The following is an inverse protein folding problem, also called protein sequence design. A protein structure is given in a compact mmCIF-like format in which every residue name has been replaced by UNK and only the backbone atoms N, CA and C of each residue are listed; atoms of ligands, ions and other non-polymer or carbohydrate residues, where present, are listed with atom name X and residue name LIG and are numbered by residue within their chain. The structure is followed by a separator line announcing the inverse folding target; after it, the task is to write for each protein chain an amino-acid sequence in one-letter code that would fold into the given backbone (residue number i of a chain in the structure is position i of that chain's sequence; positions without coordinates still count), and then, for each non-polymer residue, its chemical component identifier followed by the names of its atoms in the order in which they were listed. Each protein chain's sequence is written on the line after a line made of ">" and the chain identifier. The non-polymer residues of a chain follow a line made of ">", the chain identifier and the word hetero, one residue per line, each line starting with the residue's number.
data_IF_946524316883
#
_entry.id   IF_946524316883
#
_cell.length_a   1.000
_cell.length_b   1.000
_cell.length_c   1.000
_cell.angle_alpha   90.00
_cell.angle_beta   90.00
_cell.angle_gamma   90.00
#
_symmetry.space_group_name_H-M   'P 1'
#
loop_
_entity.id
_entity.type
_entity.pdbx_description
1 polymer ?
#
# COMPACT_ATOMS: atom_id res chain seq x y z
N UNK A 1 -70.06 38.82 -41.00
CA UNK A 1 -68.85 39.35 -39.59
C UNK A 1 -68.10 38.07 -39.38
N UNK A 2 -67.55 37.42 -39.84
CA UNK A 2 -66.38 36.93 -39.62
C UNK A 2 -64.64 37.65 -38.59
N UNK A 3 -65.12 36.79 -37.24
CA UNK A 3 -63.90 37.89 -36.24
C UNK A 3 -62.96 36.55 -36.71
N UNK A 4 -61.87 36.73 -36.91
CA UNK A 4 -60.40 36.45 -36.98
C UNK A 4 -59.69 36.45 -35.27
N UNK A 5 -59.30 35.41 -34.82
CA UNK A 5 -58.78 35.66 -33.68
C UNK A 5 -57.38 34.97 -33.97
N UNK A 6 -56.32 35.68 -33.77
CA UNK A 6 -54.98 35.84 -34.05
C UNK A 6 -53.97 34.93 -32.81
N UNK A 7 -53.61 33.67 -33.68
CA UNK A 7 -52.71 32.59 -32.88
C UNK A 7 -51.16 33.59 -32.13
N UNK A 8 -50.80 32.99 -30.95
CA UNK A 8 -50.10 33.68 -30.57
C UNK A 8 -48.97 32.88 -30.51
N UNK A 9 -47.50 32.78 -30.97
CA UNK A 9 -46.33 31.83 -31.01
C UNK A 9 -45.70 31.82 -29.27
N UNK A 10 -46.10 31.12 -28.39
CA UNK A 10 -44.73 30.99 -27.42
C UNK A 10 -43.41 30.22 -27.81
N UNK A 11 -42.97 31.27 -28.24
CA UNK A 11 -41.19 31.11 -28.19
C UNK A 11 -41.20 30.02 -26.59
N UNK A 12 -40.37 28.78 -26.96
CA UNK A 12 -39.89 28.52 -25.59
C UNK A 12 -38.14 28.41 -25.98
N UNK A 13 -37.39 28.93 -25.33
CA UNK A 13 -36.38 29.04 -25.02
C UNK A 13 -36.03 27.52 -24.25
N UNK A 14 -35.10 26.93 -25.29
CA UNK A 14 -34.40 25.56 -24.17
C UNK A 14 -32.54 26.19 -23.84
N UNK A 15 -32.94 26.71 -22.62
CA UNK A 15 -31.40 26.71 -22.27
C UNK A 15 -30.59 25.65 -22.10
N UNK A 16 -30.25 25.39 -22.79
CA UNK A 16 -28.64 24.56 -22.59
C UNK A 16 -27.57 24.84 -21.67
N UNK A 17 -27.70 24.13 -20.59
CA UNK A 17 -27.07 23.51 -19.16
C UNK A 17 -25.74 22.78 -19.88
N UNK A 18 -24.83 23.57 -20.48
CA UNK A 18 -23.07 22.98 -20.62
C UNK A 18 -22.79 22.45 -18.90
N UNK A 19 -23.10 21.22 -18.75
CA UNK A 19 -22.17 20.80 -17.60
C UNK A 19 -20.77 20.75 -18.46
N UNK A 20 -19.38 21.79 -18.33
CA UNK A 20 -18.56 21.36 -18.32
C UNK A 20 -18.06 20.19 -17.02
N UNK A 21 -17.63 19.25 -17.39
CA UNK A 21 -16.75 17.99 -17.01
C UNK A 21 -15.37 19.02 -16.43
N UNK A 22 -15.47 19.41 -15.52
CA UNK A 22 -13.62 19.69 -14.93
C UNK A 22 -12.72 18.24 -15.31
N UNK A 23 -12.23 18.22 -16.16
CA UNK A 23 -11.30 17.64 -16.37
C UNK A 23 -10.00 17.94 -15.83
N UNK A 24 -9.93 17.66 -14.81
CA UNK A 24 -8.40 17.68 -13.96
C UNK A 24 -6.96 17.45 -15.01
N UNK A 25 -6.02 18.57 -15.28
CA UNK A 25 -5.59 18.34 -16.08
C UNK A 25 -4.69 17.27 -15.69
N UNK A 26 -4.06 16.08 -16.32
CA UNK A 26 -2.77 15.16 -15.83
C UNK A 26 -1.27 16.08 -15.80
N UNK A 27 -0.65 15.86 -15.03
CA UNK A 27 0.60 17.03 -15.48
C UNK A 27 1.04 15.97 -16.60
N UNK A 28 1.76 17.15 -17.44
CA UNK A 28 2.20 16.88 -18.67
C UNK A 28 3.77 16.56 -18.77
N UNK A 29 3.81 15.22 -18.05
CA UNK A 29 5.26 14.58 -17.32
C UNK A 29 5.17 13.13 -17.54
N UNK A 30 5.99 12.58 -17.93
CA UNK A 30 5.85 11.00 -17.10
C UNK A 30 6.14 11.16 -16.17
N UNK A 31 5.35 9.81 -15.46
CA UNK A 31 5.47 9.70 -14.02
C UNK A 31 6.34 9.37 -13.06
N UNK A 32 6.76 9.92 -12.14
CA UNK A 32 8.04 9.43 -11.64
C UNK A 32 7.23 7.64 -10.78
N UNK A 33 6.84 7.42 -10.20
CA UNK A 33 6.27 6.42 -10.06
C UNK A 33 6.00 5.42 -11.30
N UNK A 34 6.84 4.68 -12.13
CA UNK A 34 6.40 4.02 -13.18
C UNK A 34 6.43 2.30 -12.60
N UNK A 35 6.58 1.69 -11.48
CA UNK A 35 6.08 0.54 -10.81
C UNK A 35 5.95 1.05 -9.45
N UNK A 36 5.72 0.32 -8.71
CA UNK A 36 5.79 -0.48 -7.19
C UNK A 36 6.54 -1.52 -7.51
N UNK A 37 7.57 -2.10 -6.70
CA UNK A 37 8.64 -2.83 -7.02
C UNK A 37 8.31 -4.35 -6.02
N UNK A 38 8.26 -3.37 -4.57
CA UNK A 38 8.08 -4.38 -3.47
C UNK A 38 7.49 -3.65 -2.49
N UNK A 39 7.23 -4.53 -1.56
CA UNK A 39 6.88 -3.70 -0.15
C UNK A 39 8.13 -4.38 0.70
N UNK A 40 8.86 -3.71 1.03
CA UNK A 40 9.61 -3.68 2.52
C UNK A 40 9.50 -4.12 3.85
N UNK A 41 10.21 -5.13 4.48
CA UNK A 41 9.66 -5.16 5.90
C UNK A 41 10.27 -5.68 7.02
N UNK A 42 10.96 -4.37 8.04
CA UNK A 42 12.40 -5.04 8.60
C UNK A 42 11.61 -5.92 9.79
N UNK A 43 12.86 -7.39 9.67
CA UNK A 43 12.36 -8.49 10.56
C UNK A 43 13.43 -8.27 11.57
N UNK A 44 13.08 -8.83 12.42
CA UNK A 44 13.86 -9.73 13.71
C UNK A 44 14.80 -10.64 13.80
N UNK A 45 14.41 -11.48 12.66
CA UNK A 45 15.03 -12.98 12.58
C UNK A 45 14.30 -13.31 11.01
N UNK A 46 15.79 -13.02 10.11
CA UNK A 46 15.34 -13.44 8.56
C UNK A 46 14.81 -14.85 8.55
N UNK A 47 15.46 -15.58 9.27
CA UNK A 47 15.25 -16.82 8.79
C UNK A 47 13.56 -17.70 8.80
N UNK A 48 13.18 -17.06 10.08
CA UNK A 48 11.70 -16.98 10.55
C UNK A 48 11.05 -16.58 10.01
N UNK A 49 11.35 -15.22 9.09
CA UNK A 49 10.55 -14.48 8.69
C UNK A 49 10.34 -15.34 7.02
N UNK A 50 11.28 -15.78 6.28
CA UNK A 50 11.60 -16.31 5.08
C UNK A 50 10.87 -17.81 5.14
N UNK A 51 11.26 -18.46 6.84
CA UNK A 51 10.04 -20.10 6.82
C UNK A 51 8.54 -19.69 7.08
N UNK A 52 8.70 -19.07 7.49
CA UNK A 52 6.87 -18.28 7.28
C UNK A 52 6.42 -18.09 5.88
N UNK A 53 7.05 -17.06 5.72
CA UNK A 53 6.30 -16.65 3.95
C UNK A 53 6.58 -17.77 2.96
N UNK A 54 7.30 -18.64 3.07
CA UNK A 54 7.87 -19.89 2.30
C UNK A 54 6.66 -21.08 2.62
N UNK A 55 6.75 -21.48 3.43
CA UNK A 55 5.65 -22.53 4.17
C UNK A 55 4.02 -22.20 4.14
N UNK A 56 4.30 -21.05 4.85
CA UNK A 56 2.38 -20.81 5.10
C UNK A 56 2.19 -19.85 4.20
N UNK A 57 2.23 -19.35 2.98
CA UNK A 57 1.80 -18.25 2.38
C UNK A 57 2.81 -18.65 0.89
N UNK A 58 3.60 -19.43 0.17
CA UNK A 58 3.75 -20.43 -0.68
C UNK A 58 4.80 -18.95 -1.90
N UNK A 59 5.14 -18.37 -0.98
CA UNK A 59 5.92 -17.34 -1.31
C UNK A 59 7.87 -18.03 -2.04
N UNK A 60 8.23 -17.68 -3.23
CA UNK A 60 9.32 -18.10 -3.39
C UNK A 60 10.50 -17.28 -3.11
N UNK A 61 11.36 -17.72 -2.47
CA UNK A 61 12.63 -16.68 -2.06
C UNK A 61 13.67 -17.19 -3.63
N UNK A 62 14.04 -15.44 -3.99
CA UNK A 62 14.45 -15.03 -5.33
C UNK A 62 16.05 -15.25 -4.79
N UNK A 63 16.10 -14.03 -3.47
CA UNK A 63 17.83 -14.11 -3.16
C UNK A 63 17.98 -13.86 -1.75
N UNK A 64 19.13 -13.83 -1.73
CA UNK A 64 19.12 -14.03 0.07
C UNK A 64 20.91 -13.07 -0.18
N UNK A 65 21.35 -11.77 0.79
CA UNK A 65 22.41 -11.06 0.60
C UNK A 65 22.00 -10.40 1.66
N UNK A 66 23.26 -10.51 1.88
CA UNK A 66 23.75 -9.41 3.46
C UNK A 66 25.14 -8.50 2.57
N UNK A 67 24.71 -7.16 2.83
CA UNK A 67 25.15 -5.75 3.15
C UNK A 67 25.51 -5.53 3.61
N UNK A 68 26.37 -4.33 3.90
CA UNK A 68 26.86 -2.95 4.48
C UNK A 68 27.67 -2.19 3.58
N UNK A 69 28.16 -0.58 4.43
CA UNK A 69 29.27 0.32 4.58
C UNK A 69 27.90 1.42 3.86
N UNK A 70 29.01 2.69 3.79
CA UNK A 70 28.57 3.85 3.94
C UNK A 70 27.11 4.39 3.31
N UNK A 71 27.42 3.14 1.82
CA UNK A 71 26.18 3.94 1.16
C UNK A 71 24.81 3.47 1.63
N UNK A 72 24.65 2.29 2.01
CA UNK A 72 23.56 1.52 2.69
C UNK A 72 22.96 2.44 3.89
N UNK A 73 24.49 2.81 4.91
CA UNK A 73 24.23 3.48 6.26
C UNK A 73 23.67 4.87 5.42
N UNK A 74 23.99 5.39 4.79
CA UNK A 74 23.30 6.99 3.95
C UNK A 74 22.21 6.80 3.57
N UNK A 75 21.56 5.68 2.94
CA UNK A 75 20.36 5.09 2.67
C UNK A 75 19.09 5.03 3.43
N UNK A 76 19.77 4.62 4.52
CA UNK A 76 18.63 3.94 5.59
C UNK A 76 18.63 5.15 6.86
N UNK A 77 19.78 5.68 7.35
CA UNK A 77 20.09 6.89 8.39
C UNK A 77 20.54 5.61 9.42
N UNK A 78 21.32 4.73 8.89
CA UNK A 78 21.35 4.06 10.60
C UNK A 78 22.95 3.77 10.16
N UNK A 79 23.40 4.58 11.00
CA UNK A 79 25.24 4.25 11.39
C UNK A 79 25.61 2.92 11.40
N UNK A 80 26.97 2.34 10.91
CA UNK A 80 27.38 1.30 11.04
C UNK A 80 26.30 0.13 10.98
N UNK A 81 25.74 0.21 10.37
CA UNK A 81 24.53 -1.35 9.46
C UNK A 81 25.25 -2.07 9.30
N UNK A 82 24.68 -3.45 9.16
CA UNK A 82 25.14 -4.83 8.57
C UNK A 82 23.54 -4.82 8.62
N UNK A 83 23.03 -5.70 7.54
CA UNK A 83 21.93 -5.92 7.22
C UNK A 83 21.85 -7.26 6.21
N UNK A 84 21.00 -7.83 6.26
CA UNK A 84 20.85 -9.29 5.37
C UNK A 84 19.07 -9.07 4.48
N UNK A 85 19.41 -8.83 3.40
CA UNK A 85 17.94 -9.08 2.94
C UNK A 85 17.78 -9.85 1.93
N UNK A 86 16.21 -10.50 2.02
CA UNK A 86 15.60 -11.67 1.19
C UNK A 86 14.76 -10.53 0.13
N UNK A 87 14.73 -10.97 -0.91
CA UNK A 87 13.62 -11.18 -2.12
C UNK A 87 12.61 -12.00 -2.09
N UNK A 88 11.49 -11.92 -1.88
CA UNK A 88 10.11 -13.26 -2.37
C UNK A 88 9.27 -12.63 -2.93
N UNK A 89 8.94 -13.60 -3.94
CA UNK A 89 7.94 -13.88 -5.10
C UNK A 89 6.64 -14.29 -4.70
N UNK A 90 5.78 -13.69 -5.05
CA UNK A 90 4.34 -14.47 -4.94
C UNK A 90 3.50 -14.35 -6.05
N UNK A 91 3.53 -15.28 -6.94
CA UNK A 91 2.92 -14.77 -8.20
C UNK A 91 4.15 -13.99 -9.01
N UNK A 92 3.58 -12.21 -9.57
CA UNK A 92 4.21 -11.63 -10.23
C UNK A 92 4.73 -10.25 -9.70
N UNK A 93 4.38 -10.53 -8.21
CA UNK A 93 4.65 -9.44 -7.23
C UNK A 93 5.75 -10.06 -6.28
N UNK A 94 6.43 -8.76 -5.52
CA UNK A 94 7.57 -9.01 -4.71
C UNK A 94 7.48 -8.33 -3.56
N UNK A 95 8.03 -8.94 -2.15
CA UNK A 95 8.42 -8.39 -1.21
C UNK A 95 9.92 -8.63 -1.01
N UNK A 96 10.21 -7.61 0.21
CA UNK A 96 11.75 -7.89 0.77
C UNK A 96 12.08 -7.94 2.49
N UNK A 97 12.36 -8.75 2.57
CA UNK A 97 12.78 -8.98 3.98
C UNK A 97 13.68 -8.75 4.54
N UNK A 98 13.84 -7.08 5.29
CA UNK A 98 15.24 -7.15 5.62
C UNK A 98 15.25 -7.16 7.59
N UNK A 99 16.40 -8.24 8.09
CA UNK A 99 17.40 -8.34 9.36
C UNK A 99 18.28 -7.45 9.12
N UNK A 100 18.63 -6.00 10.26
CA UNK A 100 19.45 -5.81 10.68
C UNK A 100 19.94 -6.52 11.54
N UNK A 101 21.56 -6.91 11.09
CA UNK A 101 22.29 -7.67 12.24
C UNK A 101 22.93 -6.99 13.44
N UNK A 102 23.22 -5.77 12.79
CA UNK A 102 23.68 -4.79 13.44
C UNK A 102 23.31 -2.94 12.88
N UNK A 103 22.86 -2.13 13.91
CA UNK A 103 22.48 -2.40 15.31
C UNK A 103 20.93 -2.93 14.79
N UNK A 104 20.57 -4.09 15.91
CA UNK A 104 18.94 -4.05 15.71
C UNK A 104 18.52 -2.80 16.34
N UNK A 105 17.32 -3.04 15.47
CA UNK A 105 16.00 -1.74 16.29
C UNK A 105 14.74 -2.27 17.23
N UNK A 106 14.31 -1.71 17.78
CA UNK A 106 12.77 -2.11 18.45
C UNK A 106 12.16 -3.09 18.20
N UNK A 107 11.42 -3.91 18.96
CA UNK A 107 10.26 -4.82 17.55
C UNK A 107 8.71 -4.12 17.53
N UNK A 108 7.89 -4.34 17.37
CA UNK A 108 6.33 -3.93 16.73
C UNK A 108 6.01 -3.88 18.75
N UNK A 109 5.05 -2.76 18.78
CA UNK A 109 4.06 -2.48 19.99
C UNK A 109 2.98 -3.41 19.94
N UNK A 110 3.06 -3.80 21.04
CA UNK A 110 1.82 -5.35 20.87
C UNK A 110 1.15 -4.47 20.82
N UNK A 111 0.67 -3.15 21.39
CA UNK A 111 -0.86 -2.35 21.55
C UNK A 111 -0.84 -1.63 19.88
N UNK A 112 -0.05 -1.88 18.95
CA UNK A 112 -0.79 -1.46 17.57
C UNK A 112 -1.65 -1.82 17.33
N UNK A 113 -2.91 -0.66 17.19
CA UNK A 113 -4.11 -0.82 16.06
C UNK A 113 -4.23 -0.50 14.96
N UNK A 114 -5.44 -1.50 14.31
CA UNK A 114 -5.39 -1.15 13.01
C UNK A 114 -5.81 0.46 12.50
N UNK A 115 -5.75 1.37 13.34
CA UNK A 115 -6.53 2.45 13.32
C UNK A 115 -5.21 3.60 13.36
N UNK A 116 -4.26 2.93 14.07
CA UNK A 116 -2.85 3.72 14.24
C UNK A 116 -2.20 4.55 13.05
N UNK A 117 -1.63 5.22 12.57
CA UNK A 117 -1.30 5.49 11.20
C UNK A 117 -0.20 5.04 11.11
N UNK A 118 0.74 4.47 11.92
CA UNK A 118 2.19 2.96 11.60
C UNK A 118 1.69 1.69 10.91
N UNK A 119 -0.21 1.42 10.82
CA UNK A 119 -0.56 0.94 10.42
C UNK A 119 -0.16 0.37 8.61
N UNK A 120 0.57 -0.25 8.89
CA UNK A 120 0.37 -1.14 7.44
C UNK A 120 0.26 -2.32 7.20
N UNK A 121 -0.36 -2.67 5.91
CA UNK A 121 -0.70 -4.19 6.03
C UNK A 121 -0.33 -4.61 4.26
N UNK A 122 0.19 -5.89 3.85
CA UNK A 122 0.09 -6.15 2.14
C UNK A 122 -1.05 -7.03 2.22
N UNK A 123 -2.15 -7.14 0.84
CA UNK A 123 -3.08 -7.91 0.76
C UNK A 123 -2.95 -9.23 -0.11
N UNK A 124 -2.76 -10.47 0.31
CA UNK A 124 -2.75 -10.97 -0.41
C UNK A 124 -3.87 -11.73 -1.06
N UNK A 125 -3.60 -12.15 -2.22
CA UNK A 125 -5.37 -12.54 -3.08
C UNK A 125 -5.05 -14.29 -2.92
N UNK A 126 -6.46 -14.50 -2.89
CA UNK A 126 -6.60 -16.30 -2.70
C UNK A 126 -7.93 -16.73 -3.46
N UNK A 127 -7.37 -17.70 -3.79
CA UNK A 127 -8.55 -18.44 -5.13
C UNK A 127 -9.74 -18.81 -3.88
N UNK A 128 -9.80 -19.03 -2.69
CA UNK A 128 -10.72 -19.56 -1.91
C UNK A 128 -10.48 -19.26 -0.38
N UNK A 129 -11.54 -18.08 -0.09
CA UNK A 129 -11.20 -17.97 1.25
C UNK A 129 -11.29 -18.64 2.28
N UNK A 130 -12.23 -19.48 2.40
CA UNK A 130 -12.71 -20.83 2.99
C UNK A 130 -11.11 -21.64 3.52
N UNK A 131 -10.74 -22.05 2.52
CA UNK A 131 -9.67 -23.11 2.44
C UNK A 131 -8.85 -22.27 2.70
N UNK A 132 -8.19 -21.01 2.92
CA UNK A 132 -7.19 -19.83 3.09
C UNK A 132 -7.11 -19.54 4.52
N UNK A 133 -8.63 -19.47 5.37
CA UNK A 133 -8.08 -19.23 6.88
C UNK A 133 -8.42 -20.63 7.55
N UNK A 134 -8.96 -21.41 6.96
CA UNK A 134 -8.68 -22.98 7.75
C UNK A 134 -7.32 -23.26 7.52
N UNK A 135 -6.48 -22.95 6.41
CA UNK A 135 -4.83 -23.22 6.01
C UNK A 135 -3.90 -22.42 7.52
N UNK A 136 -4.53 -20.94 6.93
CA UNK A 136 -3.80 -20.11 8.26
C UNK A 136 -4.62 -20.38 9.96
N UNK A 137 -5.41 -20.89 10.20
CA UNK A 137 -5.61 -21.05 11.45
C UNK A 137 -4.95 -22.90 11.69
N UNK A 138 -5.06 -23.50 10.61
CA UNK A 138 -4.36 -24.99 10.88
C UNK A 138 -2.60 -24.24 11.37
N UNK A 139 -1.87 -23.35 10.71
CA UNK A 139 -0.21 -22.57 10.70
C UNK A 139 -0.41 -21.71 12.34
N UNK A 140 -1.34 -21.58 13.19
CA UNK A 140 -1.52 -20.76 14.36
C UNK A 140 -1.60 -19.68 13.99
N UNK A 141 -1.59 -18.78 12.80
CA UNK A 141 -1.31 -17.27 12.98
C UNK A 141 -1.79 -16.76 14.11
N UNK A 142 -1.78 -15.36 14.45
CA UNK A 142 -2.24 -15.06 14.80
C UNK A 142 -3.45 -13.84 14.35
N UNK A 143 -4.27 -13.49 14.80
CA UNK A 143 -5.63 -12.79 14.22
C UNK A 143 -5.28 -11.49 14.39
N UNK A 144 -5.76 -10.20 13.25
CA UNK A 144 -5.84 -8.83 13.76
C UNK A 144 -7.67 -8.68 13.51
N UNK A 145 -8.29 -9.53 13.06
CA UNK A 145 -9.46 -9.73 12.77
C UNK A 145 -10.20 -10.67 13.48
N UNK A 146 -11.24 -10.12 13.60
CA UNK A 146 -12.19 -10.97 14.95
C UNK A 146 -12.59 -12.52 13.93
N UNK A 147 -12.56 -12.50 12.58
CA UNK A 147 -12.34 -14.06 11.79
C UNK A 147 -12.71 -12.96 10.13
N UNK A 148 -13.38 -13.84 9.09
CA UNK A 148 -13.67 -13.67 7.33
C UNK A 148 -14.21 -12.84 7.44
N UNK A 149 -14.45 -11.79 6.64
CA UNK A 149 -15.52 -10.91 6.49
C UNK A 149 -15.88 -10.70 5.35
N UNK A 150 -17.09 -10.46 4.72
CA UNK A 150 -17.70 -10.37 3.62
C UNK A 150 -18.04 -8.84 3.84
N UNK A 151 -17.63 -8.01 2.90
CA UNK A 151 -18.11 -6.56 2.41
C UNK A 151 -19.64 -6.73 2.15
N UNK A 152 -20.38 -6.03 2.71
CA UNK A 152 -21.74 -6.04 2.39
C UNK A 152 -22.35 -5.21 1.13
N UNK A 153 -23.28 -5.94 0.73
CA UNK A 153 -23.98 -5.40 -0.89
C UNK A 153 -24.05 -3.54 -0.75
N UNK A 154 -24.72 -3.15 0.23
CA UNK A 154 -24.76 -1.72 -0.26
C UNK A 154 -23.34 -1.01 -0.31
N UNK A 155 -22.62 -1.38 -0.52
CA UNK A 155 -20.77 -0.92 -0.40
C UNK A 155 -20.69 -1.42 -2.07
N UNK A 156 -21.30 -0.63 -2.91
CA UNK A 156 -21.78 -1.13 -4.33
C UNK A 156 -19.98 -1.18 -4.90
N UNK A 157 -18.39 -0.46 -4.54
CA UNK A 157 -17.45 -0.67 -5.15
C UNK A 157 -16.79 -1.60 -4.26
N UNK A 158 -16.99 -1.84 -2.66
CA UNK A 158 -16.61 -3.04 -2.14
C UNK A 158 -17.24 -4.12 -1.80
N UNK A 159 -18.78 -4.26 -2.32
CA UNK A 159 -19.60 -5.37 -2.23
C UNK A 159 -19.13 -6.67 -2.70
N UNK A 160 -19.13 -7.96 -1.90
CA UNK A 160 -18.98 -9.71 -2.04
C UNK A 160 -17.47 -9.42 -1.64
N UNK A 161 -16.86 -8.60 -1.42
CA UNK A 161 -14.79 -8.46 -1.32
C UNK A 161 -15.04 -9.37 0.12
N UNK A 162 -14.14 -10.11 0.26
CA UNK A 162 -13.92 -10.96 1.49
C UNK A 162 -12.49 -10.78 1.94
N UNK A 163 -12.40 -10.51 2.94
CA UNK A 163 -11.16 -10.04 3.94
C UNK A 163 -10.94 -10.62 5.31
N UNK A 164 -9.56 -10.88 5.46
CA UNK A 164 -9.25 -11.57 6.66
C UNK A 164 -7.85 -11.00 7.36
N UNK A 165 -7.75 -10.10 8.45
CA UNK A 165 -6.58 -9.63 8.81
C UNK A 165 -5.92 -10.88 10.49
N UNK A 166 -4.42 -10.75 9.68
CA UNK A 166 -4.03 -11.71 10.49
C UNK A 166 -2.24 -11.09 10.38
N UNK A 167 -1.48 -11.76 11.34
CA UNK A 167 0.16 -11.14 11.40
C UNK A 167 1.02 -12.21 11.35
N UNK A 168 1.92 -11.77 11.09
CA UNK A 168 3.59 -12.50 10.53
C UNK A 168 3.93 -12.89 12.05
N UNK A 169 4.93 -13.42 12.25
CA UNK A 169 6.04 -14.03 13.16
C UNK A 169 6.31 -12.44 14.26
N UNK A 170 6.45 -11.42 13.69
CA UNK A 170 7.20 -10.58 14.14
C UNK A 170 5.75 -9.09 14.43
N UNK A 171 4.39 -9.68 13.49
CA UNK A 171 3.63 -8.74 14.56
C UNK A 171 3.36 -7.99 13.42
N UNK A 172 3.97 -8.08 12.07
CA UNK A 172 3.27 -7.41 10.65
C UNK A 172 1.83 -7.93 10.14
N UNK A 173 1.46 -6.69 10.45
CA UNK A 173 -0.54 -7.38 10.06
C UNK A 173 -0.25 -7.29 8.11
N UNK A 174 -1.45 -8.50 7.96
CA UNK A 174 -1.43 -8.72 6.69
C UNK A 174 -2.63 -9.34 6.52
N UNK A 175 -3.26 -9.19 5.14
CA UNK A 175 -4.27 -9.55 4.70
C UNK A 175 -4.62 -10.72 3.76
N UNK A 176 -5.29 -11.60 4.09
CA UNK A 176 -6.03 -12.25 2.79
C UNK A 176 -7.19 -11.90 1.93
N UNK A 177 -7.25 -11.61 0.70
CA UNK A 177 -8.53 -11.24 0.30
C UNK A 177 -9.04 -11.79 -1.03
N UNK A 178 -10.26 -12.07 -1.02
CA UNK A 178 -10.91 -12.65 -2.11
C UNK A 178 -11.73 -12.07 -2.92
N UNK A 179 -11.63 -11.82 -4.46
CA UNK A 179 -12.83 -10.75 -5.19
C UNK A 179 -13.92 -11.65 -5.75
N UNK A 180 -15.04 -10.91 -5.31
CA UNK A 180 -16.28 -11.91 -6.99
C UNK A 180 -15.73 -11.20 -7.67
N UNK A 181 -16.35 -12.14 -8.84
CA UNK A 181 -16.07 -12.36 -10.10
C UNK A 181 -16.16 -11.22 -10.86
N UNK A 182 -17.10 -10.06 -10.40
CA UNK A 182 -17.24 -8.58 -11.27
C UNK A 182 -16.36 -7.74 -10.48
N UNK A 183 -15.20 -8.03 -9.75
CA UNK A 183 -14.35 -7.58 -8.90
C UNK A 183 -12.70 -7.51 -9.06
N UNK A 184 -11.81 -6.39 -8.68
CA UNK A 184 -10.66 -6.93 -8.81
C UNK A 184 -10.10 -6.82 -10.02
N UNK A 185 -8.71 -6.96 -10.50
CA UNK A 185 -8.02 -7.58 -11.26
C UNK A 185 -8.16 -8.92 -12.28
N UNK A 186 -8.60 -8.63 -13.61
CA UNK A 186 -8.56 -10.12 -14.29
C UNK A 186 -7.58 -11.18 -14.17
N UNK A 187 -6.36 -10.99 -13.94
CA UNK A 187 -5.71 -11.87 -13.43
C UNK A 187 -6.00 -12.43 -11.85
N UNK A 188 -6.73 -11.99 -11.45
CA UNK A 188 -6.77 -12.70 -10.32
C UNK A 188 -7.97 -13.86 -10.30
N UNK A 189 -8.91 -13.80 -11.24
CA UNK A 189 -10.20 -15.17 -11.82
C UNK A 189 -9.41 -15.77 -12.32
N UNK A 190 -8.16 -16.14 -12.56
CA UNK A 190 -8.00 -17.16 -13.43
C UNK A 190 -7.94 -18.21 -13.45
N UNK A 191 -8.27 -19.13 -13.81
CA UNK A 191 -8.14 -20.39 -13.07
C UNK A 191 -6.65 -21.00 -12.68
N UNK A 192 -6.37 -21.50 -11.48
CA UNK A 192 -5.46 -21.59 -10.66
C UNK A 192 -5.99 -23.04 -9.38
N UNK A 193 -4.65 -23.51 -9.77
CA UNK A 193 -4.84 -25.04 -8.36
C UNK A 193 -4.03 -24.05 -6.91
N UNK A 194 -3.43 -23.04 -7.28
CA UNK A 194 -2.71 -22.34 -6.46
C UNK A 194 -3.77 -21.73 -5.32
N UNK A 195 -3.38 -21.52 -4.01
CA UNK A 195 -4.46 -20.83 -2.99
C UNK A 195 -3.97 -19.23 -3.14
N UNK A 196 -2.78 -19.15 -2.48
CA UNK A 196 -2.21 -17.92 -2.73
C UNK A 196 -1.59 -17.21 -4.03
N UNK A 197 -2.23 -16.44 -4.44
CA UNK A 197 -2.51 -15.79 -6.27
C UNK A 197 -1.06 -14.60 -6.48
N UNK A 198 -0.79 -13.72 -5.19
CA UNK A 198 -0.15 -12.78 -5.20
C UNK A 198 -0.49 -11.84 -4.22
N UNK A 199 -0.18 -10.44 -4.70
CA UNK A 199 -0.30 -9.21 -3.91
C UNK A 199 -1.34 -8.50 -4.69
N UNK A 200 -2.36 -8.16 -4.18
CA UNK A 200 -3.27 -6.80 -5.35
C UNK A 200 -2.67 -5.48 -4.59
N UNK A 201 -2.20 -5.06 -3.74
CA UNK A 201 -2.16 -4.16 -3.08
C UNK A 201 -1.33 -4.02 -1.35
N UNK A 202 -0.30 -2.71 -1.13
CA UNK A 202 -0.07 -2.22 0.49
C UNK A 202 -1.37 -1.47 0.79
N UNK A 203 -1.64 -1.24 2.22
CA UNK A 203 -2.11 -0.13 2.23
C UNK A 203 -1.39 0.52 3.96
N UNK A 204 -2.00 1.37 3.69
CA UNK A 204 -1.04 2.63 4.85
C UNK A 204 -2.25 3.34 5.34
N UNK A 205 -2.49 3.78 6.95
CA UNK A 205 -3.81 4.42 7.31
C UNK A 205 -2.91 5.59 7.37
N UNK A 206 -3.88 6.51 7.01
CA UNK A 206 -3.37 7.60 6.88
C UNK A 206 -4.34 9.08 7.69
N UNK A 207 -3.55 10.29 8.14
CA UNK A 207 -4.65 11.09 8.77
C UNK A 207 -5.60 11.91 7.57
N UNK A 208 -5.38 12.36 6.30
CA UNK A 208 -6.21 13.13 5.26
C UNK A 208 -5.55 12.39 4.12
N UNK A 209 -6.32 12.24 3.11
CA UNK A 209 -6.13 11.22 2.10
C UNK A 209 -6.17 12.19 0.97
N UNK A 210 -6.55 13.55 0.91
CA UNK A 210 -6.30 14.59 0.15
C UNK A 210 -5.04 15.19 -0.06
N UNK A 211 -4.29 15.60 1.89
CA UNK A 211 -3.00 15.52 1.42
C UNK A 211 -1.85 14.15 1.08
N UNK A 212 -2.25 13.18 1.31
CA UNK A 212 -1.82 11.93 0.94
C UNK A 212 -1.78 12.27 -0.48
N UNK A 213 -3.14 12.29 -0.93
CA UNK A 213 -3.67 12.36 -2.95
C UNK A 213 -1.75 13.28 -3.49
N UNK A 214 -1.99 14.18 -2.54
CA UNK A 214 -0.62 15.59 -3.29
C UNK A 214 0.70 15.34 -3.28
N UNK A 215 0.85 13.89 -2.44
CA UNK A 215 2.20 13.16 -2.15
C UNK A 215 2.13 12.36 -3.71
N UNK A 216 1.07 11.23 -3.51
CA UNK A 216 1.07 9.76 -4.47
C UNK A 216 0.52 9.98 -5.45
N UNK A 217 -0.55 11.17 -5.78
CA UNK A 217 -1.40 10.94 -7.31
C UNK A 217 -0.26 12.54 -7.77
N UNK A 218 -0.38 13.24 -7.52
CA UNK A 218 0.21 14.91 -7.70
C UNK A 218 2.02 15.09 -7.90
N UNK A 219 2.66 14.53 -7.43
CA UNK A 219 4.17 14.29 -6.63
C UNK A 219 4.45 13.06 -7.61
N UNK A 220 4.35 12.01 -6.55
CA UNK A 220 4.93 10.50 -7.70
C UNK A 220 3.86 10.01 -9.07
N UNK A 221 2.62 10.66 -9.57
CA UNK A 221 2.45 10.50 -10.42
C UNK A 221 1.24 9.38 -10.87
N UNK A 222 0.98 8.63 -9.51
CA UNK A 222 0.19 7.26 -9.08
C UNK A 222 -1.38 8.17 -9.76
N UNK A 223 -2.30 7.05 -10.45
CA UNK A 223 -3.26 7.20 -10.91
C UNK A 223 -4.31 6.38 -9.85
N UNK A 224 -5.36 7.55 -9.62
CA UNK A 224 -6.48 6.98 -8.34
C UNK A 224 -7.19 6.29 -9.35
N UNK A 225 -7.47 5.32 -8.88
CA UNK A 225 -8.15 3.32 -9.87
C UNK A 225 -9.15 3.10 -8.90
N UNK A 226 -9.49 3.62 -7.22
CA UNK A 226 -10.77 3.27 -6.86
C UNK A 226 -11.09 4.17 -5.60
N UNK A 227 -12.52 4.26 -5.41
CA UNK A 227 -12.86 4.94 -3.59
C UNK A 227 -13.45 3.97 -3.14
N UNK A 228 -13.87 4.23 -1.85
CA UNK A 228 -14.81 3.31 -1.41
C UNK A 228 -15.02 4.15 -0.09
N UNK A 229 -16.28 3.94 0.39
CA UNK A 229 -16.17 4.41 2.19
C UNK A 229 -17.15 2.94 2.71
N UNK A 230 -16.10 2.40 3.91
CA UNK A 230 -16.33 1.31 4.67
C UNK A 230 -16.79 1.74 5.93
N UNK A 231 -18.26 1.15 6.19
CA UNK A 231 -18.40 1.53 7.93
C UNK A 231 -19.22 -0.08 7.87
N UNK A 232 -19.67 0.03 9.28
CA UNK A 232 -20.49 -1.43 10.10
C UNK A 232 -19.89 -2.49 10.38
N UNK A 233 -20.68 -3.01 10.90
CA UNK A 233 -20.47 -4.20 11.82
C UNK A 233 -19.23 -5.47 10.73
N UNK A 234 -18.79 -5.26 9.55
CA UNK A 234 -18.39 -6.00 8.77
C UNK A 234 -16.85 -5.47 8.88
N UNK A 235 -17.05 -4.17 9.06
CA UNK A 235 -15.49 -3.25 8.81
C UNK A 235 -15.21 -3.06 10.01
N UNK A 236 -15.33 -2.83 11.24
CA UNK A 236 -15.33 -3.44 13.01
C UNK A 236 -14.92 -4.60 12.89
N UNK A 237 -15.34 -6.35 12.57
CA UNK A 237 -15.05 -7.07 12.76
C UNK A 237 -13.62 -6.94 12.11
N UNK A 238 -13.24 -6.80 10.93
CA UNK A 238 -12.08 -7.01 9.84
C UNK A 238 -10.93 -6.00 10.16
N UNK A 239 -11.49 -4.47 10.46
CA UNK A 239 -10.46 -3.73 11.10
C UNK A 239 -9.93 -3.91 13.23
N UNK A 240 -10.92 -4.94 13.30
CA UNK A 240 -11.39 -4.96 15.02
C UNK A 240 -10.79 -3.59 15.59
N UNK A 241 -11.31 -2.81 15.20
CA UNK A 241 -11.56 -1.15 15.90
C UNK A 241 -13.32 -0.89 15.85
N UNK A 242 -14.13 -0.84 17.11
CA UNK A 242 -15.14 -0.42 17.16
C UNK A 242 -15.24 1.04 16.76
N UNK A 243 -16.44 1.18 15.71
CA UNK A 243 -17.17 2.25 15.33
C UNK A 243 -16.38 2.57 14.13
N UNK A 244 -15.73 1.55 13.45
CA UNK A 244 -15.03 1.90 12.57
C UNK A 244 -15.45 2.50 11.03
N UNK A 245 -15.34 3.23 10.51
CA UNK A 245 -15.57 3.75 9.52
C UNK A 245 -14.40 4.93 8.81
N UNK A 246 -14.17 3.99 7.26
CA UNK A 246 -13.37 4.45 6.79
C UNK A 246 -13.22 4.86 5.26
N UNK A 247 -12.88 5.90 4.57
CA UNK A 247 -12.84 6.38 3.31
C UNK A 247 -11.34 5.89 2.57
N UNK A 248 -12.01 4.49 2.37
CA UNK A 248 -10.59 4.07 1.36
C UNK A 248 -10.26 4.66 -0.18
N UNK A 249 -9.06 4.80 -0.64
CA UNK A 249 -8.62 5.37 -1.62
C UNK A 249 -7.19 4.54 -2.36
N UNK A 250 -7.52 3.85 -3.60
CA UNK A 250 -6.58 2.89 -4.32
C UNK A 250 -5.86 3.77 -5.37
N UNK A 251 -4.49 3.74 -5.05
CA UNK A 251 -3.89 4.07 -5.92
C UNK A 251 -3.16 3.14 -6.84
N UNK A 252 -3.02 3.25 -8.19
CA UNK A 252 -1.65 2.29 -9.10
C UNK A 252 -1.00 3.17 -9.97
N UNK A 253 0.71 2.39 -9.71
CA UNK A 253 1.50 3.04 -10.82
C UNK A 253 1.03 1.98 -12.26
N UNK A 254 1.81 2.37 -13.31
CA UNK A 254 2.04 1.51 -14.78
C UNK A 254 1.99 0.26 -14.26
N UNK A 255 2.80 -0.21 -13.33
CA UNK A 255 3.20 -1.54 -12.90
C UNK A 255 3.38 -1.95 -11.36
N UNK A 256 3.31 -3.28 -10.88
CA UNK A 256 3.04 -3.78 -9.88
C UNK A 256 1.71 -3.72 -9.03
N UNK A 257 1.89 -3.94 -7.47
CA UNK A 257 1.09 -3.80 -6.29
C UNK A 257 0.03 -2.19 -6.14
N UNK A 258 -0.55 -2.17 -5.70
CA UNK A 258 -1.12 -0.73 -5.60
C UNK A 258 -0.80 -0.51 -4.08
N UNK A 259 -1.19 1.09 -4.12
CA UNK A 259 -0.95 1.77 -2.71
C UNK A 259 -2.27 2.18 -2.00
N UNK A 260 -2.87 1.40 -1.09
CA UNK A 260 -4.31 1.64 -0.68
C UNK A 260 -3.99 2.70 0.84
N UNK A 261 -4.78 4.00 0.43
CA UNK A 261 -4.92 5.29 1.45
C UNK A 261 -5.88 4.48 2.51
N UNK A 262 -5.52 4.52 3.44
CA UNK A 262 -6.63 3.93 4.92
C UNK A 262 -7.37 5.68 5.86
N UNK A 263 -8.08 5.93 5.43
CA UNK A 263 -8.54 7.60 6.50
C UNK A 263 -9.39 7.22 7.26
N UNK A 264 -9.53 7.01 8.28
CA UNK A 264 -10.29 6.70 9.67
C UNK A 264 -11.67 8.12 10.11
N UNK A 265 -12.49 7.97 9.39
CA UNK A 265 -13.39 8.98 9.52
C UNK A 265 -13.71 9.01 10.64
N UNK A 266 -13.74 7.59 11.66
CA UNK A 266 -14.19 7.32 12.90
C UNK A 266 -13.46 5.99 13.33
N UNK A 267 -13.35 5.98 14.45
CA UNK A 267 -12.58 6.86 15.39
C UNK A 267 -11.34 7.51 14.76
N UNK A 268 -11.36 8.49 15.44
CA UNK A 268 -9.92 9.72 14.96
C UNK A 268 -9.35 9.37 16.26
N UNK A 269 -9.17 8.23 16.72
CA UNK A 269 -8.02 8.11 17.97
C UNK A 269 -6.78 7.56 17.84
N UNK A 270 -6.39 7.02 16.43
CA UNK A 270 -5.30 6.44 16.04
C UNK A 270 -3.81 7.29 16.72
N UNK A 271 -2.96 6.45 17.02
CA UNK A 271 -1.81 7.11 16.94
C UNK A 271 -1.03 7.76 15.59
N UNK A 272 -0.61 8.53 15.69
CA UNK A 272 0.63 9.46 14.80
C UNK A 272 1.48 8.08 14.64
N UNK A 273 2.29 7.86 13.13
CA UNK A 273 3.57 7.78 13.00
C UNK A 273 4.03 8.05 14.08
N UNK A 274 5.27 6.63 14.59
CA UNK A 274 6.88 7.69 15.32
C UNK A 274 7.51 8.31 15.04
N UNK A 275 7.44 9.50 15.63
CA UNK A 275 8.64 10.44 15.22
C UNK A 275 10.19 10.37 15.02
N UNK A 276 10.10 9.09 16.09
CA UNK A 276 11.86 8.41 16.14
C UNK A 276 11.70 7.47 15.57
N UNK A 277 11.12 6.53 14.89
CA UNK A 277 10.97 5.37 14.41
C UNK A 277 12.06 5.33 12.99
N UNK A 278 12.93 4.33 13.14
CA UNK A 278 13.84 4.16 12.24
C UNK A 278 14.13 2.69 11.96
N UNK A 279 15.21 2.99 10.02
CA UNK A 279 14.96 1.70 9.20
C UNK A 279 15.25 0.33 9.83
N UNK A 280 15.84 0.36 11.09
CA UNK A 280 15.86 -1.14 11.63
C UNK A 280 15.06 -1.57 12.66
N UNK A 281 14.27 -0.52 13.18
CA UNK A 281 12.93 -1.26 14.44
C UNK A 281 12.07 -1.65 13.21
N UNK A 282 11.27 -3.04 13.64
CA UNK A 282 10.95 -4.05 13.42
C UNK A 282 9.15 -3.45 12.95
N UNK A 283 9.04 -1.98 13.15
CA UNK A 283 7.94 -1.46 12.65
C UNK A 283 7.78 -0.69 11.13
N UNK A 284 9.58 -0.65 10.87
CA UNK A 284 9.93 -0.08 9.49
C UNK A 284 9.51 -1.01 8.68
N UNK A 285 8.48 -0.18 7.37
CA UNK A 285 8.04 -0.86 6.22
C UNK A 285 7.53 0.21 5.30
N UNK A 286 8.52 -0.21 4.34
CA UNK A 286 8.75 0.80 2.99
C UNK A 286 7.95 0.10 1.55
N UNK A 287 7.21 1.35 1.29
CA UNK A 287 7.13 0.80 -0.39
C UNK A 287 8.13 1.16 -1.44
N UNK A 288 8.15 0.25 -2.16
CA UNK A 288 9.60 0.36 -3.39
C UNK A 288 8.73 1.01 -4.20
N UNK A 289 9.40 2.05 -4.94
CA UNK A 289 9.12 2.29 -5.55
C UNK A 289 9.93 2.92 -7.18
N UNK A 290 9.90 2.38 -8.19
CA UNK A 290 10.85 2.23 -8.82
C UNK A 290 10.79 3.80 -9.80
N UNK A 291 11.56 4.40 -10.65
CA UNK A 291 11.73 5.76 -11.00
C UNK A 291 12.69 5.61 -12.09
N UNK A 292 12.27 5.99 -13.55
CA UNK A 292 13.25 5.93 -14.37
C UNK A 292 14.21 7.48 -14.46
N UNK A 293 14.53 8.45 -13.39
CA UNK A 293 15.34 9.23 -13.07
C UNK A 293 15.15 9.55 -11.53
N UNK A 294 16.35 8.84 -10.90
CA UNK A 294 16.21 8.98 -9.30
C UNK A 294 16.57 10.42 -8.57
N UNK A 295 17.52 11.32 -9.60
CA UNK A 295 18.39 12.42 -9.77
C UNK A 295 16.89 13.39 -9.77
N UNK A 296 15.92 13.35 -11.19
CA UNK A 296 14.46 14.31 -11.16
C UNK A 296 13.65 14.06 -10.20
N UNK A 297 13.72 12.72 -9.46
CA UNK A 297 12.83 12.47 -8.57
C UNK A 297 13.36 12.97 -7.60
N UNK A 298 14.52 12.87 -6.31
CA UNK A 298 14.94 13.64 -5.69
C UNK A 298 14.77 15.17 -5.37
N UNK A 299 15.30 16.54 -6.82
CA UNK A 299 14.67 17.36 -7.08
C UNK A 299 13.61 17.75 -6.87
N UNK A 300 12.13 16.88 -7.69
CA UNK A 300 10.75 17.42 -7.27
C UNK A 300 10.59 16.96 -5.57
N UNK A 301 11.01 15.91 -5.12
CA UNK A 301 10.94 15.72 -3.47
C UNK A 301 11.51 16.84 -3.16
N UNK A 302 12.56 17.58 -3.28
CA UNK A 302 13.44 18.45 -2.60
C UNK A 302 12.28 19.69 -2.24
N UNK A 303 12.21 20.13 -3.89
CA UNK A 303 11.24 21.34 -4.12
C UNK A 303 9.99 20.85 -2.99
N UNK A 304 9.60 19.62 -3.53
CA UNK A 304 7.86 19.92 -2.57
C UNK A 304 7.93 19.75 -0.68
N UNK A 305 9.23 19.63 -0.20
CA UNK A 305 9.90 19.64 0.44
C UNK A 305 9.45 18.36 1.41
N UNK A 306 9.83 17.51 0.75
CA UNK A 306 9.57 15.92 1.51
C UNK A 306 10.62 15.32 2.99
N UNK A 307 10.50 14.96 3.75
CA UNK A 307 11.10 14.73 4.62
C UNK A 307 11.73 13.40 4.37
N UNK A 308 13.46 13.63 4.20
CA UNK A 308 14.03 12.55 3.92
C UNK A 308 14.34 12.04 5.17
N UNK A 309 14.78 10.66 5.01
CA UNK A 309 15.33 9.80 5.75
C UNK A 309 17.11 9.20 5.45
N UNK A 310 17.09 9.20 4.25
CA UNK A 310 18.41 9.45 3.65
C UNK A 310 19.09 10.52 3.41
N UNK A 311 20.12 10.64 3.31
CA UNK A 311 21.29 11.84 3.39
C UNK A 311 21.32 12.56 1.75
N UNK A 312 20.40 12.02 1.30
CA UNK A 312 20.20 12.78 -0.11
C UNK A 312 19.89 11.15 -0.80
N UNK A 313 20.35 11.77 -2.35
CA UNK A 313 20.52 11.11 -3.48
C UNK A 313 21.79 9.79 -3.58
N UNK A 314 21.76 8.65 -2.90
CA UNK A 314 22.30 7.39 -2.97
C UNK A 314 22.51 6.72 -3.66
N UNK A 315 24.31 6.64 -4.54
CA UNK A 315 24.72 5.89 -5.66
C UNK A 315 24.77 4.58 -5.25
N UNK A 316 24.71 3.27 -5.57
CA UNK A 316 25.21 1.71 -5.24
C UNK A 316 26.24 1.00 -6.27
N UNK A 317 27.56 0.98 -6.28
CA UNK A 317 28.02 0.93 -7.24
C UNK A 317 27.73 -0.29 -7.57
N UNK A 318 27.67 -1.71 -6.99
CA UNK A 318 28.25 -2.73 -7.10
C UNK A 318 26.45 -3.37 -7.07
N UNK A 319 25.10 -3.00 -7.74
CA UNK A 319 23.92 -3.70 -7.67
C UNK A 319 23.41 -4.82 -6.91
N UNK A 320 24.02 -4.56 -5.58
CA UNK A 320 24.07 -5.58 -4.22
C UNK A 320 22.31 -5.96 -4.36
N UNK A 321 22.07 -5.13 -3.88
CA UNK A 321 20.38 -4.83 -3.89
C UNK A 321 19.59 -4.65 -5.54
N UNK A 322 20.36 -4.71 -6.68
CA UNK A 322 19.02 -4.32 -7.39
C UNK A 322 18.92 -2.65 -7.97
N UNK A 323 19.02 -1.83 -7.56
CA UNK A 323 19.21 -0.86 -7.70
C UNK A 323 20.67 -0.16 -8.20
N UNK A 324 20.56 1.13 -8.60
CA UNK A 324 22.04 2.19 -9.28
C UNK A 324 21.80 3.16 -8.33
N UNK A 325 21.35 4.21 -8.22
CA UNK A 325 20.43 4.96 -7.30
C UNK A 325 19.15 5.28 -6.50
N UNK A 326 19.29 5.47 -5.53
CA UNK A 326 18.12 5.10 -4.53
C UNK A 326 17.76 6.52 -3.13
N UNK A 327 17.18 6.61 -2.94
CA UNK A 327 16.51 7.75 -2.13
C UNK A 327 15.24 7.26 -1.24
N UNK A 328 15.70 7.23 0.07
CA UNK A 328 14.04 6.79 1.23
C UNK A 328 13.69 8.50 1.68
N UNK A 329 12.31 8.61 1.73
CA UNK A 329 11.82 9.47 2.05
C UNK A 329 10.37 9.16 2.75
N UNK A 330 10.05 10.23 3.61
CA UNK A 330 8.52 9.69 3.88
C UNK A 330 7.82 10.74 3.15
N UNK A 331 6.42 9.81 3.45
CA UNK A 331 5.22 10.54 2.92
C UNK A 331 4.94 11.40 3.81
N UNK A 332 3.37 12.52 3.89
CA UNK A 332 2.99 13.02 4.72
C UNK A 332 2.52 12.78 5.95
N UNK A 333 2.21 11.34 5.86
CA UNK A 333 1.92 10.73 7.70
C UNK A 333 3.21 9.92 8.37
N UNK A 334 3.98 9.96 7.50
CA UNK A 334 5.38 9.41 8.22
C UNK A 334 6.13 7.90 7.53
N UNK A 335 5.28 7.48 6.83
CA UNK A 335 5.29 6.04 6.41
C UNK A 335 6.79 6.21 5.16
N UNK A 336 7.76 5.39 5.31
CA UNK A 336 8.55 5.46 4.15
C UNK A 336 8.12 4.54 2.91
N UNK A 337 8.93 5.88 2.08
CA UNK A 337 8.89 5.50 0.40
C UNK A 337 10.56 5.33 -0.22
N UNK A 338 10.84 4.23 -0.48
CA UNK A 338 12.23 4.10 -1.22
C UNK A 338 11.85 4.41 -2.78
N UNK A 339 12.36 5.25 -3.49
CA UNK A 339 12.21 5.72 -4.29
C UNK A 339 13.71 5.15 -5.71
N UNK A 340 13.55 4.33 -6.29
CA UNK A 340 15.12 3.63 -6.68
C UNK A 340 14.94 3.74 -8.63
N UNK A 341 15.85 3.76 -8.72
CA UNK A 341 16.54 3.53 -10.03
C UNK A 341 17.29 2.02 -10.56
N UNK A 342 16.84 1.29 -11.28
CA UNK A 342 17.42 0.60 -11.57
C UNK A 342 18.53 -0.16 -12.68
#
# INVERSE_FOLDING_TARGET
>A
MTSTIPIRWRVVLVAWLLAGTLAFAQPSGEPLASAVDAVNMTVSDLDRAVNFYTRVLYFEKISDTEVAGESFEHLEGVFGLRMRVARLRLGDEYIELTEYLAPKGLPISRELRSNDRSFQHIAIIVSDMDKAYAWLRQNKVEYASSGPQRLPDWNKNAAGIRAFYFKDPDGHPLEVLAFPPDKGSQKWHRSSEELFLGIDHTAIVVADTDSSLKFYRDLLGMRVAGESENYGTEQEHLNNVFGAHLRITSLRSPSGPGVELLEYLAPRDGQPFPADERANDVLHRQTEIVTADARTAAQKLVSAHTKFVSSGLVTESDGQLGFRNALLVRDPDGHPVLIEEK
#
